data_IF_844100038344
#
_entry.id   IF_844100038344
#
_cell.length_a   1.000
_cell.length_b   1.000
_cell.length_c   1.000
_cell.angle_alpha   90.00
_cell.angle_beta   90.00
_cell.angle_gamma   90.00
#
_symmetry.space_group_name_H-M   'P 1'
#
loop_
_entity.id
_entity.type
_entity.pdbx_description
1 polymer ?
#
# COMPACT_ATOMS: atom_id res chain seq x y z
N UNK A 1 0.58 -22.77 5.21
CA UNK A 1 0.83 -21.94 4.25
C UNK A 1 0.22 -20.54 4.22
N UNK A 2 -1.49 -21.15 4.46
CA UNK A 2 -2.14 -19.43 4.80
C UNK A 2 -1.94 -18.83 5.86
N UNK A 3 -1.54 -19.45 6.62
CA UNK A 3 -1.15 -18.82 8.26
C UNK A 3 0.16 -17.66 7.99
N UNK A 4 0.97 -18.63 7.17
CA UNK A 4 2.49 -17.90 7.06
C UNK A 4 2.30 -16.79 6.43
N UNK A 5 1.08 -16.56 5.30
CA UNK A 5 0.73 -15.16 4.23
C UNK A 5 0.40 -14.42 5.12
N UNK A 6 -0.64 -14.36 6.06
CA UNK A 6 -1.26 -13.94 6.96
C UNK A 6 -0.75 -13.11 7.93
N UNK A 7 0.40 -14.20 8.46
CA UNK A 7 1.36 -13.41 9.62
C UNK A 7 2.73 -12.44 8.83
N UNK A 8 3.06 -12.90 7.64
CA UNK A 8 4.13 -12.31 7.11
C UNK A 8 2.95 -10.79 6.60
N UNK A 9 1.60 -10.93 5.98
CA UNK A 9 1.19 -9.31 6.04
C UNK A 9 0.78 -8.59 7.31
N UNK A 10 0.66 -9.12 7.75
CA UNK A 10 0.29 -8.56 9.47
C UNK A 10 1.48 -7.73 9.98
N UNK A 11 2.90 -8.13 9.68
CA UNK A 11 4.19 -8.01 10.08
C UNK A 11 4.44 -6.82 9.31
N UNK A 12 4.53 -6.58 7.80
CA UNK A 12 4.60 -5.68 6.65
C UNK A 12 3.90 -4.93 7.00
N UNK A 13 2.19 -4.96 7.31
CA UNK A 13 1.27 -3.67 7.88
C UNK A 13 1.69 -3.11 8.80
N UNK A 14 2.03 -3.49 10.08
CA UNK A 14 2.77 -2.56 10.84
C UNK A 14 3.63 -1.96 10.18
N UNK A 15 4.71 -2.44 10.06
CA UNK A 15 6.00 -1.06 9.07
C UNK A 15 5.00 -0.23 8.04
N UNK A 16 4.56 -0.43 7.19
CA UNK A 16 3.58 0.30 6.67
C UNK A 16 3.02 0.97 7.14
N UNK A 17 2.38 0.57 8.23
CA UNK A 17 1.31 2.06 9.38
C UNK A 17 2.34 2.98 9.49
N UNK A 18 3.11 2.50 10.14
CA UNK A 18 4.25 3.67 10.10
C UNK A 18 4.99 4.54 9.66
N UNK A 19 5.37 3.93 8.69
CA UNK A 19 5.75 4.28 7.38
C UNK A 19 5.14 5.73 6.70
N UNK A 20 3.26 5.50 6.58
CA UNK A 20 2.19 5.90 6.22
C UNK A 20 2.06 7.02 7.31
N UNK A 21 2.58 6.56 9.06
CA UNK A 21 2.60 8.08 10.08
C UNK A 21 3.70 9.01 9.56
N UNK A 22 4.60 8.64 9.08
CA UNK A 22 5.93 9.60 8.83
C UNK A 22 5.53 10.17 7.63
N UNK A 23 4.70 10.08 6.45
CA UNK A 23 4.46 10.31 5.53
C UNK A 23 3.29 11.23 5.48
N UNK A 24 2.88 11.60 6.57
CA UNK A 24 1.60 12.49 6.82
C UNK A 24 1.18 13.78 5.93
N UNK A 25 0.25 13.99 5.23
CA UNK A 25 0.21 15.42 4.45
C UNK A 25 1.40 14.99 3.06
N UNK A 26 2.04 13.88 2.96
CA UNK A 26 2.60 13.77 1.92
C UNK A 26 2.22 12.64 0.79
N UNK A 27 1.22 12.02 1.44
CA UNK A 27 0.80 10.83 0.59
C UNK A 27 -0.44 11.40 -0.41
N UNK A 28 0.01 10.35 -1.53
CA UNK A 28 -1.01 10.04 -2.75
C UNK A 28 -1.82 8.85 -2.77
N UNK A 29 -2.55 8.80 -3.82
CA UNK A 29 -3.48 7.55 -3.66
C UNK A 29 -3.75 7.78 -4.86
N UNK A 30 -3.71 6.33 -5.71
CA UNK A 30 -4.34 5.86 -6.73
C UNK A 30 -5.54 4.84 -6.46
N UNK A 31 -6.52 5.18 -7.03
CA UNK A 31 -7.90 3.77 -6.57
C UNK A 31 -7.89 3.69 -8.48
N UNK A 32 -8.15 2.26 -8.43
CA UNK A 32 -8.33 1.61 -9.93
C UNK A 32 -10.03 1.11 -9.58
N UNK A 33 -10.67 1.06 -10.51
CA UNK A 33 -12.03 0.50 -10.19
C UNK A 33 -12.36 -0.05 -11.39
N UNK A 34 -12.71 -1.63 -11.89
CA UNK A 34 -12.74 -1.70 -12.45
C UNK A 34 -13.79 -3.34 -12.44
N UNK A 35 -14.53 -3.73 -13.46
CA UNK A 35 -15.62 -4.87 -13.56
C UNK A 35 -14.83 -6.28 -14.48
N UNK A 36 -15.35 -7.19 -13.93
CA UNK A 36 -15.14 -8.16 -15.08
C UNK A 36 -16.07 -8.44 -15.82
N UNK A 37 -15.82 -9.57 -16.63
CA UNK A 37 -16.87 -9.75 -17.81
C UNK A 37 -18.20 -10.41 -17.45
N UNK A 38 -18.66 -10.67 -15.96
CA UNK A 38 -20.13 -10.71 -15.27
C UNK A 38 -20.14 -9.69 -14.43
N UNK A 39 -19.37 -8.32 -14.71
CA UNK A 39 -19.85 -7.03 -13.79
C UNK A 39 -19.69 -7.25 -12.69
N UNK A 40 -19.05 -7.85 -11.77
CA UNK A 40 -18.30 -8.33 -10.41
C UNK A 40 -17.69 -6.82 -10.50
N UNK A 41 -17.71 -6.00 -9.86
CA UNK A 41 -16.78 -4.94 -9.54
C UNK A 41 -15.56 -4.99 -8.57
N UNK A 42 -14.64 -4.15 -8.49
CA UNK A 42 -13.55 -4.09 -7.82
C UNK A 42 -13.13 -3.51 -7.69
N UNK A 43 -12.09 -2.98 -6.74
CA UNK A 43 -11.36 -2.03 -6.26
C UNK A 43 -9.96 -2.50 -5.88
N UNK A 44 -9.06 -1.97 -6.30
CA UNK A 44 -7.51 -1.58 -5.70
C UNK A 44 -7.35 -0.40 -5.19
N UNK A 45 -6.85 -0.17 -3.94
CA UNK A 45 -6.20 1.17 -4.02
C UNK A 45 -5.06 1.18 -3.20
N UNK A 46 -3.71 1.75 -3.88
CA UNK A 46 -2.40 2.45 -3.97
C UNK A 46 -1.95 3.33 -3.63
N UNK A 47 -1.14 3.50 -1.65
CA UNK A 47 -1.08 4.52 -1.51
C UNK A 47 0.60 4.64 -2.03
N UNK A 48 1.25 6.34 -2.73
CA UNK A 48 2.06 6.66 -3.00
C UNK A 48 2.94 7.84 -2.11
N UNK A 49 3.98 7.69 -1.23
CA UNK A 49 4.57 8.68 -1.05
C UNK A 49 6.15 8.53 -1.09
N UNK A 50 6.81 9.89 -0.87
CA UNK A 50 8.13 10.13 -1.15
C UNK A 50 8.78 9.93 0.75
N UNK A 51 10.03 8.97 0.86
CA UNK A 51 10.75 8.59 1.95
C UNK A 51 11.95 9.07 1.40
N UNK A 52 12.74 9.49 2.85
CA UNK A 52 14.22 9.80 2.51
C UNK A 52 14.77 8.75 3.39
N UNK A 53 15.40 8.15 2.36
CA UNK A 53 16.70 7.03 2.48
C UNK A 53 17.64 7.32 3.72
N UNK A 54 18.12 6.72 4.35
CA UNK A 54 19.76 6.86 5.04
C UNK A 54 20.99 7.39 4.31
N UNK A 55 20.73 7.16 3.49
CA UNK A 55 21.89 7.48 2.10
C UNK A 55 21.65 8.89 1.81
N UNK A 56 21.22 9.50 1.76
CA UNK A 56 20.24 11.26 1.93
C UNK A 56 19.43 11.00 -0.07
N UNK A 57 19.03 9.88 -0.38
CA UNK A 57 18.49 10.16 -1.61
C UNK A 57 16.84 10.10 -1.22
N UNK A 58 15.75 10.44 -1.90
CA UNK A 58 14.71 10.45 -1.95
C UNK A 58 14.52 9.08 -3.18
N UNK A 59 13.50 8.24 -2.29
CA UNK A 59 12.62 7.09 -2.91
C UNK A 59 11.05 7.28 -2.68
N UNK A 60 10.44 7.09 -4.12
CA UNK A 60 9.53 6.87 -4.24
C UNK A 60 8.90 5.35 -3.80
N UNK A 61 7.74 5.39 -3.27
CA UNK A 61 7.52 4.14 -2.43
C UNK A 61 5.73 4.02 -2.52
N UNK A 62 5.66 2.75 -3.00
CA UNK A 62 4.12 2.27 -3.23
C UNK A 62 3.16 1.39 -2.27
N UNK A 63 2.55 0.88 -1.81
CA UNK A 63 1.78 -0.15 -1.47
C UNK A 63 0.33 -0.38 -1.69
N UNK A 64 0.04 -1.48 -1.57
CA UNK A 64 -1.75 -1.77 -1.78
C UNK A 64 -2.36 -1.88 -0.62
N UNK A 65 -3.13 -0.52 -0.47
CA UNK A 65 -3.80 -0.48 1.45
C UNK A 65 -5.16 -0.96 0.96
N UNK A 66 -5.69 -1.45 -0.61
CA UNK A 66 -7.25 -2.01 -0.07
C UNK A 66 -7.32 -2.95 -1.38
N UNK A 67 -7.75 -3.92 -1.24
CA UNK A 67 -8.53 -4.69 -2.29
C UNK A 67 -9.73 -5.45 -1.81
N UNK A 68 -10.90 -5.13 -2.61
CA UNK A 68 -11.93 -5.32 -2.80
C UNK A 68 -12.72 -6.42 -4.06
#
# INVERSE_FOLDING_TARGET
LKELIITAWKQYFSILKQDLAEAVEQISFTADIWSNSLCCPYLGMTTHWIKWKADGHLSLEAALITFH
#
